data_IF_450301868489
#
_entry.id   IF_450301868489
#
_cell.length_a   1.000
_cell.length_b   1.000
_cell.length_c   1.000
_cell.angle_alpha   90.00
_cell.angle_beta   90.00
_cell.angle_gamma   90.00
#
_symmetry.space_group_name_H-M   'P 1'
#
loop_
_entity.id
_entity.type
_entity.pdbx_description
1 polymer ?
#
# COMPACT_ATOMS: atom_id res chain seq x y z
N UNK A 1 3.07 2.11 -5.12
CA UNK A 1 4.60 1.93 -4.88
C UNK A 1 4.60 0.12 -4.34
N UNK A 2 4.99 -0.92 -4.63
CA UNK A 2 5.05 -1.75 -3.13
C UNK A 2 6.38 -2.50 -3.17
N UNK A 3 6.39 -3.39 -2.17
CA UNK A 3 7.90 -3.99 -1.92
C UNK A 3 7.63 -5.12 -2.21
N UNK A 4 5.67 -6.16 -2.72
CA UNK A 4 5.20 -7.15 -2.68
C UNK A 4 5.82 -7.81 -1.82
N UNK A 5 5.55 -7.36 -0.64
CA UNK A 5 5.56 -7.78 0.75
C UNK A 5 4.86 -9.27 1.03
N UNK A 6 5.48 -9.94 1.59
CA UNK A 6 7.05 -9.90 2.10
C UNK A 6 8.08 -10.63 0.99
N UNK A 7 7.82 -11.03 -0.06
CA UNK A 7 8.45 -11.65 -1.40
C UNK A 7 9.82 -10.60 -1.18
N UNK A 8 9.28 -9.06 -1.83
CA UNK A 8 10.32 -8.93 -2.65
C UNK A 8 11.11 -7.69 -1.47
N UNK A 9 10.63 -7.49 -0.16
CA UNK A 9 10.70 -6.54 1.23
C UNK A 9 10.10 -6.48 2.13
N UNK A 10 10.74 -5.79 2.96
CA UNK A 10 9.48 -5.89 4.14
C UNK A 10 8.92 -4.08 3.63
N UNK A 11 7.97 -4.32 4.07
CA UNK A 11 7.08 -2.70 3.79
C UNK A 11 7.58 -1.47 4.54
N UNK A 12 8.65 -2.23 5.87
CA UNK A 12 8.85 -1.02 6.41
C UNK A 12 10.58 -0.26 5.81
N UNK A 13 10.37 -1.08 4.54
CA UNK A 13 11.60 -0.35 3.54
C UNK A 13 10.99 1.13 2.53
N UNK A 14 9.83 0.95 3.06
CA UNK A 14 9.09 2.00 1.85
C UNK A 14 9.90 3.79 2.14
N UNK A 15 9.67 4.31 3.37
CA UNK A 15 11.08 5.05 3.52
C UNK A 15 12.26 5.76 3.05
N UNK A 16 12.77 4.38 3.22
CA UNK A 16 14.29 4.17 2.09
C UNK A 16 13.93 4.73 1.06
N UNK A 17 13.31 4.14 0.29
CA UNK A 17 12.68 3.68 -1.06
C UNK A 17 12.64 5.06 -1.76
N UNK A 18 11.56 5.78 -0.50
CA UNK A 18 10.98 7.63 -1.04
C UNK A 18 12.35 8.21 -1.18
N UNK A 19 13.24 8.00 0.19
CA UNK A 19 14.56 8.48 0.06
C UNK A 19 15.36 8.13 -0.87
N UNK A 20 15.36 7.43 -1.72
CA UNK A 20 16.06 7.21 -2.84
C UNK A 20 15.54 7.61 -4.10
N UNK A 21 14.47 7.80 -4.21
CA UNK A 21 13.64 8.23 -5.50
C UNK A 21 13.64 9.64 -5.27
N UNK A 22 13.54 10.39 -3.85
CA UNK A 22 14.22 11.86 -4.37
C UNK A 22 15.44 12.65 -4.00
N UNK A 23 16.28 11.67 -3.58
CA UNK A 23 18.03 12.24 -4.02
C UNK A 23 18.65 10.98 -4.67
N UNK A 24 18.97 11.64 -5.84
CA UNK A 24 20.17 11.17 -6.49
C UNK A 24 21.34 10.93 -6.34
N UNK A 25 21.86 11.34 -5.07
CA UNK A 25 22.79 11.36 -4.77
C UNK A 25 23.06 10.22 -4.17
N UNK A 26 22.09 10.26 -2.74
CA UNK A 26 22.23 9.14 -2.25
C UNK A 26 21.47 7.39 -2.92
N UNK A 27 21.19 7.59 -4.02
CA UNK A 27 20.88 6.64 -5.12
C UNK A 27 22.08 6.09 -5.93
N UNK A 28 23.25 7.13 -6.19
CA UNK A 28 24.50 6.60 -6.75
C UNK A 28 25.22 6.21 -5.59
N UNK A 29 25.03 6.29 -4.13
CA UNK A 29 26.02 5.88 -2.91
C UNK A 29 25.51 4.68 -2.68
N UNK A 30 23.98 4.26 -2.95
CA UNK A 30 23.52 3.00 -2.78
C UNK A 30 24.63 1.81 -3.98
N UNK A 31 24.30 2.45 -5.44
CA UNK A 31 24.17 1.73 -6.03
C UNK A 31 26.15 1.23 -6.30
N UNK A 32 26.87 2.46 -5.82
CA UNK A 32 28.60 2.21 -5.48
C UNK A 32 28.34 1.19 -4.63
N UNK A 33 27.97 0.46 -4.20
CA UNK A 33 28.29 -0.37 -2.69
C UNK A 33 27.69 -1.95 -3.46
N UNK A 34 26.45 -1.45 -4.37
CA UNK A 34 26.13 -2.76 -5.55
C UNK A 34 27.45 -3.63 -5.86
N UNK A 35 27.24 -5.03 -6.28
CA UNK A 35 28.14 -5.49 -7.22
C UNK A 35 28.66 -4.97 -8.43
N UNK A 36 29.76 -5.22 -9.56
CA UNK A 36 29.81 -4.16 -10.48
C UNK A 36 29.05 -5.14 -11.84
N UNK A 37 29.01 -6.19 -11.53
CA UNK A 37 27.63 -6.69 -12.68
C UNK A 37 26.44 -5.97 -12.84
N UNK A 38 25.82 -5.02 -11.60
CA UNK A 38 24.76 -4.21 -11.14
C UNK A 38 24.67 -3.39 -12.13
N UNK A 39 25.94 -2.56 -11.64
CA UNK A 39 26.06 -1.50 -12.07
C UNK A 39 26.49 -0.83 -13.74
N UNK A 40 26.97 -2.17 -14.56
CA UNK A 40 27.00 -2.21 -15.81
C UNK A 40 26.11 -2.96 -16.59
N UNK A 41 24.70 -3.26 -16.04
CA UNK A 41 23.50 -3.69 -16.65
C UNK A 41 22.35 -2.87 -16.05
N UNK A 42 22.42 -2.05 -15.38
CA UNK A 42 21.48 -1.09 -14.80
C UNK A 42 21.92 0.49 -15.15
N UNK A 43 20.55 1.05 -16.08
CA UNK A 43 21.28 2.45 -16.39
C UNK A 43 20.60 3.55 -15.13
N UNK A 44 20.41 2.86 -13.48
CA UNK A 44 20.14 3.46 -12.14
C UNK A 44 21.38 4.75 -12.65
N UNK A 45 22.82 4.58 -13.01
CA UNK A 45 23.61 5.59 -12.45
C UNK A 45 23.42 6.37 -13.78
N UNK A 46 22.41 6.64 -14.80
CA UNK A 46 22.69 7.83 -15.83
C UNK A 46 21.31 8.90 -15.56
N UNK A 47 20.69 7.96 -14.50
CA UNK A 47 19.02 8.72 -14.23
C UNK A 47 19.28 10.04 -13.12
N UNK A 48 19.52 11.29 -13.39
CA UNK A 48 19.91 12.34 -12.77
C UNK A 48 17.98 12.61 -12.19
N UNK A 49 16.90 12.32 -12.60
CA UNK A 49 15.67 12.37 -11.93
C UNK A 49 15.61 12.32 -10.44
N UNK A 50 15.09 13.49 -10.00
CA UNK A 50 14.61 13.31 -8.41
C UNK A 50 12.56 13.38 -8.66
N UNK A 51 11.87 12.49 -7.86
CA UNK A 51 11.06 12.46 -7.21
C UNK A 51 10.47 13.73 -6.24
N UNK A 52 9.57 14.72 -6.84
CA UNK A 52 8.83 15.57 -5.89
C UNK A 52 8.19 14.89 -4.91
N UNK A 53 7.80 15.37 -3.83
CA UNK A 53 6.99 15.18 -2.83
C UNK A 53 5.13 15.08 -3.10
N UNK A 54 5.05 15.84 -4.25
CA UNK A 54 3.26 15.54 -5.32
C UNK A 54 3.88 14.05 -6.01
N UNK A 55 5.12 13.72 -6.39
CA UNK A 55 4.72 12.58 -7.02
C UNK A 55 4.93 11.48 -6.39
N UNK A 56 5.64 11.21 -4.91
CA UNK A 56 5.11 10.53 -3.82
C UNK A 56 4.24 10.24 -3.74
N UNK A 57 3.50 11.22 -3.24
CA UNK A 57 1.91 11.03 -3.08
C UNK A 57 0.89 10.48 -4.11
N UNK A 58 1.48 10.68 -5.17
CA UNK A 58 0.80 9.88 -6.56
C UNK A 58 1.38 8.70 -6.69
N UNK A 59 2.10 8.29 -5.89
CA UNK A 59 2.76 6.45 -6.07
C UNK A 59 2.14 5.90 -5.09
N UNK A 60 2.26 6.55 -4.17
CA UNK A 60 1.48 6.12 -2.56
C UNK A 60 0.26 5.82 -2.39
N UNK A 61 -0.66 6.98 -2.55
CA UNK A 61 -1.76 7.62 -2.30
C UNK A 61 -2.79 7.38 -3.53
N UNK A 62 -2.75 8.44 -3.92
CA UNK A 62 -3.47 8.88 -5.46
C UNK A 62 -3.51 7.99 -6.79
N UNK A 63 -2.32 7.08 -6.84
CA UNK A 63 -2.80 6.39 -7.55
C UNK A 63 -3.31 4.59 -7.62
N UNK A 64 -2.63 4.14 -6.25
CA UNK A 64 -3.37 3.14 -5.62
C UNK A 64 -4.97 3.12 -5.44
N UNK A 65 -5.24 3.78 -4.66
CA UNK A 65 -6.60 4.45 -4.40
C UNK A 65 -7.29 4.32 -5.65
N UNK A 66 -6.86 5.45 -7.02
CA UNK A 66 -7.85 5.01 -8.17
C UNK A 66 -7.89 3.50 -8.70
N UNK A 67 -6.79 3.29 -8.57
CA UNK A 67 -6.15 1.30 -9.47
C UNK A 67 -7.37 0.66 -8.74
N UNK A 68 -7.78 1.11 -7.37
CA UNK A 68 -8.90 0.06 -6.59
C UNK A 68 -10.39 0.52 -6.78
N UNK A 69 -10.24 2.45 -7.93
CA UNK A 69 -11.93 2.62 -7.57
C UNK A 69 -12.42 3.16 -6.28
N UNK A 70 -11.48 3.51 -5.54
CA UNK A 70 -11.40 4.02 -3.94
C UNK A 70 -12.05 5.45 -4.25
N UNK A 71 -13.07 6.04 -4.55
CA UNK A 71 -13.02 7.03 -4.70
C UNK A 71 -13.23 8.41 -3.86
N UNK A 72 -13.57 7.72 -2.56
CA UNK A 72 -13.40 8.30 -1.00
C UNK A 72 -11.57 8.77 -0.52
N UNK A 73 -11.26 7.87 -1.28
CA UNK A 73 -9.38 7.57 -0.85
C UNK A 73 -8.44 8.08 -1.64
N UNK A 74 -7.15 8.34 -0.91
CA UNK A 74 -6.16 9.09 -1.83
C UNK A 74 -5.86 10.25 -2.40
N UNK A 75 -7.02 11.25 -1.60
CA UNK A 75 -7.39 12.49 -2.01
C UNK A 75 -7.60 13.32 -0.55
N UNK A 76 -7.36 14.38 -0.60
CA UNK A 76 -7.65 15.58 0.81
C UNK A 76 -8.92 16.38 0.57
N UNK A 77 -9.72 16.63 -0.70
CA UNK A 77 -10.80 17.23 -1.55
C UNK A 77 -12.07 16.77 -0.36
N UNK A 78 -13.09 17.24 -0.37
CA UNK A 78 -14.47 17.28 0.56
C UNK A 78 -14.74 16.49 -0.13
N UNK A 79 -15.75 15.13 0.80
CA UNK A 79 -16.11 14.20 0.66
C UNK A 79 -14.81 12.95 0.09
N UNK A 80 -13.80 12.95 0.44
CA UNK A 80 -12.63 12.17 1.04
C UNK A 80 -13.14 11.82 2.76
N UNK A 81 -12.59 10.23 3.00
CA UNK A 81 -12.60 10.02 4.09
C UNK A 81 -11.31 10.85 4.86
N UNK A 82 -11.63 10.89 6.22
CA UNK A 82 -10.68 11.67 7.04
C UNK A 82 -9.30 10.93 7.21
N UNK A 83 -8.45 10.01 6.20
CA UNK A 83 -7.81 9.28 6.65
C UNK A 83 -6.02 10.51 6.01
N UNK A 84 -5.65 10.73 6.80
CA UNK A 84 -4.54 11.84 6.53
C UNK A 84 -3.28 11.23 7.56
N UNK A 85 -2.09 11.55 6.58
CA UNK A 85 -0.78 11.70 7.35
C UNK A 85 0.20 12.50 7.36
N UNK A 86 0.27 13.15 8.44
CA UNK A 86 0.78 14.15 8.16
C UNK A 86 2.85 14.42 8.91
N UNK A 87 3.54 14.76 8.54
CA UNK A 87 4.97 14.24 8.65
C UNK A 87 5.77 16.19 9.18
N UNK A 88 6.64 15.87 9.66
CA UNK A 88 7.20 17.16 9.63
C UNK A 88 8.20 17.33 8.80
N UNK A 89 8.36 18.27 8.45
CA UNK A 89 9.22 18.27 6.75
C UNK A 89 10.76 18.20 7.70
N UNK A 90 12.10 17.09 6.89
CA UNK A 90 13.14 17.47 6.90
C UNK A 90 14.01 17.04 5.88
N UNK A 91 14.99 17.51 6.01
CA UNK A 91 16.41 16.88 4.82
C UNK A 91 16.30 15.34 4.95
N UNK A 92 16.65 14.69 6.06
CA UNK A 92 16.47 13.34 5.91
C UNK A 92 15.57 12.69 5.73
N UNK A 93 15.03 12.31 3.90
CA UNK A 93 13.85 11.92 3.99
C UNK A 93 13.50 10.35 4.39
N UNK A 94 14.16 9.82 4.61
CA UNK A 94 13.92 8.74 5.46
C UNK A 94 13.34 8.71 6.40
N UNK A 95 14.02 9.68 7.50
CA UNK A 95 13.52 9.88 9.03
C UNK A 95 12.09 10.40 9.01
N UNK A 96 11.94 11.55 7.92
CA UNK A 96 10.96 12.49 7.83
C UNK A 96 9.40 10.87 7.55
N UNK A 97 9.87 10.03 6.63
CA UNK A 97 8.74 9.20 6.41
C UNK A 97 8.39 8.08 7.56
N UNK A 98 9.60 7.26 7.92
CA UNK A 98 9.43 6.41 9.17
C UNK A 98 8.78 6.96 10.31
N UNK A 99 8.84 8.24 10.69
CA UNK A 99 7.86 8.69 12.17
C UNK A 99 7.49 10.17 11.92
N UNK A 100 5.40 9.18 11.16
CA UNK A 100 4.87 10.62 10.99
C UNK A 100 4.24 11.36 12.37
N UNK A 101 4.53 12.58 12.10
CA UNK A 101 3.93 13.00 13.45
C UNK A 101 2.15 13.59 14.13
N UNK A 102 1.88 13.16 12.99
CA UNK A 102 0.49 12.53 13.37
C UNK A 102 -0.36 11.27 12.20
N UNK A 103 -1.09 10.60 12.20
CA UNK A 103 -2.08 9.88 11.37
C UNK A 103 -3.34 9.94 12.07
N UNK A 104 -4.61 10.22 11.04
CA UNK A 104 -5.85 10.33 11.57
C UNK A 104 -6.59 9.26 10.78
N UNK A 105 -7.51 8.29 10.88
CA UNK A 105 -7.84 7.62 10.34
C UNK A 105 -9.68 7.58 10.67
N UNK A 106 -10.51 7.95 9.88
CA UNK A 106 -11.53 8.40 9.86
C UNK A 106 -11.92 9.60 11.04
N UNK A 107 -10.43 10.52 10.92
CA UNK A 107 -10.93 11.92 11.52
C UNK A 107 -10.35 11.68 13.21
N UNK A 108 -10.14 9.80 13.27
CA UNK A 108 -9.96 9.83 15.16
C UNK A 108 -7.96 9.70 14.70
N UNK A 109 -7.53 10.68 15.79
CA UNK A 109 -5.97 10.01 15.71
C UNK A 109 -5.35 9.19 16.51
N UNK A 110 -5.08 8.25 15.44
CA UNK A 110 -4.20 7.15 15.62
C UNK A 110 -3.14 6.65 16.21
N UNK A 111 -2.45 7.54 15.63
CA UNK A 111 -0.85 7.88 15.55
C UNK A 111 -0.54 9.36 16.36
N UNK A 112 -0.08 9.75 16.94
CA UNK A 112 1.02 10.79 17.17
C UNK A 112 2.02 11.29 17.80
N UNK A 113 3.12 11.69 17.31
CA UNK A 113 4.19 11.92 17.46
C UNK A 113 5.34 10.36 17.44
N UNK A 114 4.83 9.63 16.51
CA UNK A 114 5.17 8.53 16.07
C UNK A 114 4.56 6.99 17.06
N UNK A 115 4.38 7.75 17.64
CA UNK A 115 3.40 6.64 19.10
C UNK A 115 2.03 6.15 18.88
N UNK A 116 1.44 4.93 18.56
CA UNK A 116 0.31 5.08 18.41
C UNK A 116 -0.45 5.04 19.95
N UNK A 117 -1.75 6.15 19.56
CA UNK A 117 -2.75 5.98 20.57
C UNK A 117 -3.98 5.30 20.52
N UNK A 118 -4.37 4.70 18.84
CA UNK A 118 -5.64 3.96 19.47
C UNK A 118 -5.22 2.67 18.28
N UNK A 119 -5.80 1.91 18.05
CA UNK A 119 -6.23 1.01 17.01
C UNK A 119 -7.41 -0.10 16.67
N UNK A 120 -8.05 1.51 16.10
CA UNK A 120 -9.62 0.76 15.91
C UNK A 120 -9.76 -0.30 15.37
N UNK A 121 -10.72 -0.99 15.30
CA UNK A 121 -11.19 -1.83 14.09
C UNK A 121 -11.26 -1.40 12.44
N UNK A 122 -10.58 -1.99 11.22
CA UNK A 122 -11.00 -1.54 10.32
C UNK A 122 -12.38 -2.19 9.62
N UNK A 123 -12.80 -1.86 8.50
CA UNK A 123 -13.70 -2.54 7.46
C UNK A 123 -13.50 -3.34 6.73
N UNK A 124 -13.52 -3.84 6.67
CA UNK A 124 -13.34 -4.98 4.94
C UNK A 124 -14.04 -4.85 4.13
N UNK A 125 -13.39 -4.09 2.34
CA UNK A 125 -14.27 -3.77 1.59
C UNK A 125 -14.14 -4.96 0.84
N UNK A 126 -15.51 -5.07 0.66
CA UNK A 126 -15.82 -6.18 -0.67
C UNK A 126 -16.38 -5.64 -2.00
N UNK A 127 -16.84 -6.47 -2.88
CA UNK A 127 -17.22 -6.18 -3.96
C UNK A 127 -18.44 -7.03 -4.04
N UNK A 128 -19.84 -6.62 -4.43
CA UNK A 128 -20.71 -7.91 -4.31
C UNK A 128 -21.51 -6.91 -5.81
N UNK A 129 -20.68 -8.42 -6.63
CA UNK A 129 -21.39 -8.47 -7.60
C UNK A 129 -22.13 -9.51 -8.08
N UNK A 130 -22.90 -8.88 -8.40
CA UNK A 130 -24.16 -9.60 -9.32
C UNK A 130 -24.09 -10.97 -9.77
N UNK A 131 -24.13 -12.33 -9.82
CA UNK A 131 -23.86 -13.52 -10.60
C UNK A 131 -25.26 -13.78 -10.83
N UNK A 132 -25.19 -14.73 -11.92
CA UNK A 132 -26.40 -15.67 -12.62
C UNK A 132 -26.78 -17.38 -11.73
N UNK A 133 -27.55 -17.01 -10.82
CA UNK A 133 -27.82 -18.52 -10.06
C UNK A 133 -28.07 -19.52 -10.81
N UNK A 134 -28.10 -19.45 -11.89
CA UNK A 134 -27.97 -20.73 -13.03
C UNK A 134 -26.64 -21.37 -12.74
N UNK A 135 -26.27 -20.72 -12.47
CA UNK A 135 -24.85 -21.37 -12.65
C UNK A 135 -24.38 -22.24 -11.30
N UNK A 136 -25.11 -21.94 -10.37
CA UNK A 136 -25.03 -22.51 -8.75
C UNK A 136 -24.68 -24.24 -9.02
N UNK A 137 -26.05 -25.11 -9.85
CA UNK A 137 -26.16 -26.59 -9.51
C UNK A 137 -24.95 -27.07 -10.17
N UNK A 138 -24.09 -26.50 -11.40
CA UNK A 138 -23.39 -27.15 -12.08
C UNK A 138 -21.79 -26.48 -11.04
N UNK A 139 -22.07 -25.76 -10.44
CA UNK A 139 -20.63 -25.40 -9.03
C UNK A 139 -20.99 -26.93 -8.36
N UNK A 140 -21.71 -26.70 -7.85
CA UNK A 140 -22.38 -27.73 -6.93
C UNK A 140 -21.71 -29.08 -6.81
N UNK A 141 -22.12 -29.41 -8.32
CA UNK A 141 -21.87 -30.82 -8.75
C UNK A 141 -20.32 -30.94 -9.37
N UNK A 142 -19.87 -30.42 -9.82
CA UNK A 142 -18.34 -30.22 -9.58
C UNK A 142 -17.69 -30.26 -8.26
N UNK A 143 -18.30 -29.32 -7.51
CA UNK A 143 -17.38 -29.23 -6.38
C UNK A 143 -17.83 -30.71 -5.29
N UNK A 144 -18.72 -31.43 -5.41
CA UNK A 144 -18.94 -32.67 -4.88
C UNK A 144 -18.08 -33.41 -5.27
N UNK A 145 -17.65 -33.50 -6.63
CA UNK A 145 -17.08 -34.31 -7.24
C UNK A 145 -15.49 -34.07 -7.13
N UNK A 146 -14.66 -33.17 -6.99
CA UNK A 146 -13.30 -32.35 -7.05
C UNK A 146 -13.00 -32.02 -5.65
N UNK A 147 -14.00 -31.77 -5.14
CA UNK A 147 -13.39 -31.00 -3.13
C UNK A 147 -13.63 -32.00 -1.89
N UNK A 148 -12.65 -31.92 -0.89
CA UNK A 148 -12.50 -32.05 0.05
C UNK A 148 -14.01 -32.17 1.48
N UNK A 149 -14.33 -30.63 0.49
CA UNK A 149 -15.14 -30.30 1.95
C UNK A 149 -16.92 -30.46 1.00
N UNK A 150 -17.45 -29.69 1.64
CA UNK A 150 -19.05 -29.46 1.13
C UNK A 150 -19.49 -27.96 1.22
N UNK A 151 -19.61 -28.01 -0.07
CA UNK A 151 -20.46 -26.42 -0.83
C UNK A 151 -20.44 -25.44 0.39
N UNK A 152 -21.47 -25.53 0.87
CA UNK A 152 -22.44 -25.17 2.02
C UNK A 152 -21.07 -24.34 3.07
N UNK A 153 -19.88 -25.06 3.67
CA UNK A 153 -18.56 -24.60 3.93
C UNK A 153 -17.87 -23.92 4.23
N UNK A 154 -17.83 -23.57 2.49
CA UNK A 154 -16.92 -22.91 1.55
C UNK A 154 -17.11 -21.28 1.65
N UNK A 155 -18.51 -20.84 1.45
CA UNK A 155 -18.59 -19.36 1.49
C UNK A 155 -18.07 -18.57 3.07
N UNK A 156 -17.61 -17.56 2.93
CA UNK A 156 -16.97 -16.59 4.57
C UNK A 156 -18.41 -16.62 4.72
N UNK A 157 -18.71 -17.07 5.92
CA UNK A 157 -19.77 -16.03 6.62
C UNK A 157 -19.52 -14.51 7.00
N UNK A 158 -20.96 -13.67 6.94
CA UNK A 158 -20.61 -12.39 7.71
C UNK A 158 -20.23 -12.56 8.94
N UNK A 159 -18.97 -11.97 9.55
CA UNK A 159 -18.92 -11.81 11.15
C UNK A 159 -20.19 -11.15 11.57
N UNK A 160 -20.40 -11.54 12.78
CA UNK A 160 -21.39 -10.97 13.60
C UNK A 160 -20.76 -9.88 13.83
N UNK A 161 -21.85 -8.60 13.95
CA UNK A 161 -21.80 -7.01 14.48
C UNK A 161 -20.90 -6.83 15.52
#
# INVERSE_FOLDING_TARGET
>A
MSTDHPNGGSFLAYPQIIALLMDRQLRRDALAQCPAAVRERCALADLDREYTLSEIATITRAAPARALGLTTKGHLGPGADADVTIYTPDDDKQAMFELPRMVLKAGEVVVEQGELRSAPCGVALSTHAEYDDAAEPAIAEWFAENYSLQLRNYGVEPSAP
#
